data_IF_728746713203
#
_entry.id   IF_728746713203
#
_cell.length_a   1.000
_cell.length_b   1.000
_cell.length_c   1.000
_cell.angle_alpha   90.00
_cell.angle_beta   90.00
_cell.angle_gamma   90.00
#
_symmetry.space_group_name_H-M   'P 1'
#
loop_
_entity.id
_entity.type
_entity.pdbx_description
1 polymer ?
#
# COMPACT_ATOMS: atom_id res chain seq x y z
N UNK A 1 17.84 39.65 99.80
CA UNK A 1 17.15 38.99 98.89
C UNK A 1 16.55 37.88 98.39
N UNK A 2 15.24 38.01 98.32
CA UNK A 2 14.32 38.66 97.81
C UNK A 2 14.45 37.37 96.24
N UNK A 3 13.44 36.75 96.13
CA UNK A 3 12.07 36.31 96.09
C UNK A 3 11.63 35.01 94.82
N UNK A 4 10.78 33.79 95.39
CA UNK A 4 9.94 33.18 94.69
C UNK A 4 9.60 33.46 93.21
N UNK A 5 9.27 31.79 92.59
CA UNK A 5 7.93 31.43 92.39
C UNK A 5 8.52 31.47 90.47
N UNK A 6 7.49 29.91 90.18
CA UNK A 6 6.37 29.63 88.88
C UNK A 6 6.22 30.10 87.74
N UNK A 7 6.33 28.70 86.97
CA UNK A 7 5.20 28.33 86.13
C UNK A 7 4.95 28.70 84.76
N UNK A 8 3.99 28.00 83.76
CA UNK A 8 3.70 28.18 82.87
C UNK A 8 4.37 28.39 81.75
N UNK A 9 4.77 27.45 80.28
CA UNK A 9 3.76 26.55 79.56
C UNK A 9 3.42 26.57 78.05
N UNK A 10 3.63 25.57 77.44
CA UNK A 10 3.45 25.62 75.87
C UNK A 10 3.63 23.64 75.55
N UNK A 11 2.28 23.21 75.14
CA UNK A 11 1.98 22.35 74.03
C UNK A 11 2.52 22.67 72.90
N UNK A 12 3.65 22.07 72.36
CA UNK A 12 3.82 21.69 70.92
C UNK A 12 3.55 20.31 70.71
N UNK A 13 2.28 20.34 69.15
CA UNK A 13 2.00 19.17 68.63
C UNK A 13 2.95 18.98 67.49
N UNK A 14 4.04 17.75 68.05
CA UNK A 14 4.38 17.26 67.06
C UNK A 14 3.94 16.99 65.93
N UNK A 15 4.03 17.24 64.67
CA UNK A 15 3.66 16.12 63.44
C UNK A 15 4.40 15.20 63.15
N UNK A 16 3.90 13.98 63.33
CA UNK A 16 4.60 13.06 62.89
C UNK A 16 4.63 12.42 61.43
N UNK A 17 5.98 12.75 60.55
CA UNK A 17 6.16 12.42 59.68
C UNK A 17 5.96 11.02 59.34
N UNK A 18 4.78 10.52 58.83
CA UNK A 18 4.40 9.39 58.23
C UNK A 18 5.35 8.76 56.70
N UNK A 19 6.23 7.80 56.99
CA UNK A 19 7.00 7.82 55.46
C UNK A 19 5.83 7.06 53.98
N UNK A 20 6.29 8.12 53.07
CA UNK A 20 5.70 7.87 51.92
C UNK A 20 5.08 6.51 51.63
N UNK A 21 3.97 5.69 50.98
CA UNK A 21 3.15 5.06 50.80
C UNK A 21 4.07 5.44 49.13
N UNK A 22 4.42 4.18 48.49
CA UNK A 22 5.03 4.06 46.94
C UNK A 22 3.20 4.05 46.71
N UNK A 23 3.04 5.24 46.14
CA UNK A 23 1.53 4.91 44.81
C UNK A 23 2.35 4.13 44.06
N UNK A 24 1.49 3.17 44.15
CA UNK A 24 1.16 2.20 42.75
C UNK A 24 0.10 3.00 41.74
N UNK A 25 1.08 3.90 40.73
CA UNK A 25 0.60 4.25 39.89
C UNK A 25 1.03 3.74 38.05
N UNK A 26 1.40 2.14 37.98
CA UNK A 26 1.09 2.25 37.37
C UNK A 26 0.35 1.90 36.84
N UNK A 27 -0.48 2.68 36.13
CA UNK A 27 -1.35 2.47 35.14
C UNK A 27 -1.01 2.27 33.73
N UNK A 28 -0.71 1.61 33.28
CA UNK A 28 -0.65 1.46 31.45
C UNK A 28 -1.22 2.61 30.49
N UNK A 29 0.08 3.42 30.40
CA UNK A 29 -1.14 4.54 29.05
C UNK A 29 -0.88 3.63 28.06
N UNK A 30 -2.10 2.88 27.92
CA UNK A 30 -2.68 2.21 26.54
C UNK A 30 -2.37 3.05 25.87
N UNK A 31 -1.53 3.77 25.16
CA UNK A 31 -0.80 4.20 24.06
C UNK A 31 -1.55 4.23 23.03
N UNK A 32 -2.75 5.07 22.37
CA UNK A 32 -3.20 5.28 21.83
C UNK A 32 -2.43 6.05 20.66
N UNK A 33 -2.24 4.71 19.48
CA UNK A 33 -0.93 4.38 18.38
C UNK A 33 -1.79 5.75 17.40
N UNK A 34 -0.77 6.75 17.46
CA UNK A 34 -1.46 7.84 16.82
C UNK A 34 -1.37 7.06 14.89
N UNK A 35 -2.13 7.76 13.87
CA UNK A 35 -2.06 7.39 12.59
C UNK A 35 -0.81 7.38 11.92
N UNK A 36 0.16 8.14 12.54
CA UNK A 36 1.62 8.06 12.07
C UNK A 36 2.29 7.33 12.52
N UNK A 37 2.36 6.52 13.82
CA UNK A 37 3.13 4.81 14.54
C UNK A 37 2.54 4.13 13.68
N UNK A 38 1.21 4.31 13.79
CA UNK A 38 0.59 3.18 12.32
C UNK A 38 1.50 2.87 10.90
N UNK A 39 1.13 4.38 10.47
CA UNK A 39 2.12 4.52 9.10
C UNK A 39 3.38 3.98 9.67
N UNK A 40 4.41 4.12 11.14
CA UNK A 40 5.64 3.77 10.49
C UNK A 40 5.74 2.07 10.57
N UNK A 41 4.75 1.53 11.79
CA UNK A 41 4.04 -0.32 11.77
C UNK A 41 4.27 -0.64 10.13
N UNK A 42 2.85 0.19 9.89
CA UNK A 42 2.53 -1.14 8.48
C UNK A 42 3.79 -0.30 7.32
N UNK A 43 4.64 0.59 7.48
CA UNK A 43 5.84 0.90 6.71
C UNK A 43 7.22 0.01 7.11
N UNK A 44 7.36 -0.71 8.07
CA UNK A 44 8.24 -1.45 8.87
C UNK A 44 8.00 -2.91 8.10
N UNK A 45 6.38 -3.59 8.44
CA UNK A 45 6.34 -4.48 7.98
C UNK A 45 6.29 -4.81 6.20
N UNK A 46 5.64 -3.87 5.52
CA UNK A 46 5.37 -3.37 4.31
C UNK A 46 6.87 -3.48 3.36
N UNK A 47 7.75 -3.40 4.32
CA UNK A 47 9.21 -3.37 4.10
C UNK A 47 10.32 -4.11 3.89
N UNK A 48 9.27 -5.36 4.79
CA UNK A 48 10.21 -6.69 5.19
C UNK A 48 10.05 -7.89 3.81
N UNK A 49 10.57 -8.86 4.05
CA UNK A 49 10.26 -9.71 3.47
C UNK A 49 9.15 -10.43 2.45
N UNK A 50 9.05 -10.14 1.37
CA UNK A 50 7.60 -10.11 0.19
C UNK A 50 7.91 -11.89 -0.26
N UNK A 51 6.54 -12.68 -0.51
CA UNK A 51 6.27 -13.76 -0.89
C UNK A 51 6.08 -12.89 -2.83
N UNK A 52 6.83 -14.92 -3.54
CA UNK A 52 6.50 -14.27 -4.58
C UNK A 52 5.18 -14.36 -5.22
N UNK A 53 4.55 -13.48 -6.00
CA UNK A 53 2.89 -13.36 -6.51
C UNK A 53 2.09 -14.94 -6.14
N UNK A 54 2.65 -16.31 -6.70
CA UNK A 54 2.06 -17.05 -6.64
C UNK A 54 1.95 -17.88 -5.48
N UNK A 55 3.25 -17.32 -4.29
CA UNK A 55 3.08 -18.15 -3.30
C UNK A 55 2.17 -17.18 -1.68
N UNK A 56 2.21 -16.10 -2.15
CA UNK A 56 1.16 -15.00 -1.21
C UNK A 56 0.41 -15.58 -0.82
N UNK A 57 -0.49 -16.50 -1.35
CA UNK A 57 -1.58 -16.81 -1.02
C UNK A 57 -1.62 -17.59 0.26
N UNK A 58 -0.70 -18.32 0.03
CA UNK A 58 -0.50 -19.27 1.62
C UNK A 58 0.23 -18.89 2.82
N UNK A 59 0.07 -17.42 2.42
CA UNK A 59 1.14 -16.70 3.58
C UNK A 59 -0.21 -15.55 3.96
N UNK A 60 -0.94 -15.28 3.71
CA UNK A 60 -1.37 -14.12 3.68
C UNK A 60 -2.54 -14.31 3.87
N UNK A 61 -3.39 -14.17 5.23
CA UNK A 61 -5.23 -13.76 5.77
C UNK A 61 -6.16 -13.39 4.71
N UNK A 62 -7.21 -13.70 5.16
CA UNK A 62 -8.87 -13.39 4.35
C UNK A 62 -9.11 -12.25 4.94
N UNK A 63 -8.28 -11.23 5.20
CA UNK A 63 -8.13 -9.79 6.00
C UNK A 63 -7.81 -8.44 5.18
N UNK A 64 -8.77 -7.38 5.55
CA UNK A 64 -8.44 -6.32 4.83
C UNK A 64 -7.16 -5.60 5.15
N UNK A 65 -6.38 -5.01 4.39
CA UNK A 65 -5.35 -4.25 4.42
C UNK A 65 -4.25 -3.70 3.58
N UNK A 66 -3.31 -3.79 3.49
CA UNK A 66 -2.64 -3.23 2.43
C UNK A 66 -1.10 -3.91 1.88
N UNK A 67 -0.88 -4.12 0.60
CA UNK A 67 -0.43 -4.22 -0.09
C UNK A 67 1.09 -3.72 -0.39
N UNK A 68 2.15 -4.17 -0.72
CA UNK A 68 3.57 -3.60 -1.26
C UNK A 68 3.97 -4.54 -2.40
N UNK A 69 4.07 -4.32 -3.86
CA UNK A 69 4.95 -4.64 -4.91
C UNK A 69 5.94 -4.08 -4.65
N UNK A 70 7.04 -5.74 -4.79
CA UNK A 70 8.65 -5.28 -4.82
C UNK A 70 9.15 -5.95 -6.28
N UNK A 71 10.19 -5.60 -6.70
CA UNK A 71 11.07 -6.11 -7.36
C UNK A 71 12.41 -6.07 -7.32
N UNK A 72 13.25 -6.68 -8.24
CA UNK A 72 14.79 -7.14 -8.34
C UNK A 72 15.26 -5.62 -8.56
N UNK A 73 16.52 -5.52 -8.25
CA UNK A 73 17.41 -4.21 -8.93
C UNK A 73 17.18 -4.09 -10.22
N UNK A 74 17.02 -5.20 -11.04
CA UNK A 74 17.12 -5.81 -12.38
C UNK A 74 15.96 -5.22 -13.33
N UNK A 75 14.50 -5.32 -12.30
CA UNK A 75 13.22 -5.21 -12.77
C UNK A 75 12.84 -3.84 -13.07
N UNK A 76 14.04 -2.92 -11.86
CA UNK A 76 13.45 -1.35 -11.69
C UNK A 76 14.11 -0.97 -12.91
N UNK A 77 15.51 -1.38 -13.69
CA UNK A 77 15.96 -1.72 -14.62
C UNK A 77 14.97 -1.85 -16.22
N UNK A 78 14.66 -2.84 -16.37
CA UNK A 78 13.59 -2.97 -17.16
C UNK A 78 12.72 -2.26 -17.55
N UNK A 79 11.73 -1.42 -16.38
CA UNK A 79 11.19 -0.38 -16.32
C UNK A 79 11.02 0.92 -16.45
N UNK A 80 12.58 0.75 -16.55
CA UNK A 80 13.03 2.15 -17.03
C UNK A 80 13.23 3.29 -15.67
N UNK A 81 13.44 2.54 -14.31
CA UNK A 81 12.98 3.33 -13.38
C UNK A 81 14.58 3.18 -12.52
N UNK A 82 15.12 4.67 -11.79
CA UNK A 82 16.27 4.33 -10.58
C UNK A 82 15.93 3.47 -10.07
N UNK A 83 16.63 2.32 -9.24
CA UNK A 83 16.36 1.48 -7.65
C UNK A 83 16.61 2.40 -7.03
N UNK A 84 15.21 2.30 -5.53
CA UNK A 84 15.23 2.90 -4.45
C UNK A 84 14.58 1.71 -3.00
N UNK A 85 16.19 1.57 -2.61
CA UNK A 85 16.26 0.48 -1.56
C UNK A 85 15.03 0.67 -0.61
N UNK A 86 14.31 -0.55 -0.29
CA UNK A 86 13.42 -0.66 0.72
C UNK A 86 12.33 -0.05 0.59
N UNK A 87 11.86 0.51 -0.99
CA UNK A 87 11.18 1.60 -1.64
C UNK A 87 10.34 0.42 -2.04
N UNK A 88 9.20 0.08 -2.26
CA UNK A 88 7.90 -0.58 -3.39
C UNK A 88 8.13 0.04 -4.59
N UNK A 89 7.34 -0.77 -5.31
CA UNK A 89 7.16 0.09 -6.62
C UNK A 89 5.51 0.51 -6.83
N UNK A 90 4.87 -0.19 -6.34
CA UNK A 90 3.61 0.65 -5.60
C UNK A 90 3.23 -0.08 -4.52
N UNK A 91 2.04 0.62 -3.60
CA UNK A 91 1.87 -0.07 -2.59
C UNK A 91 -0.36 0.24 -2.76
N UNK A 92 -0.57 -0.66 -2.41
CA UNK A 92 -2.41 -0.67 -2.36
C UNK A 92 -3.13 -0.91 -1.25
N UNK A 93 -4.45 -0.62 -1.64
CA UNK A 93 -5.17 -1.49 -0.21
C UNK A 93 -6.67 -2.49 -0.57
N UNK A 94 -6.37 -3.24 0.20
CA UNK A 94 -7.26 -4.36 0.03
C UNK A 94 -8.61 -4.09 0.87
N UNK A 95 -9.88 -3.84 0.63
CA UNK A 95 -11.06 -3.72 1.47
C UNK A 95 -11.51 -4.89 2.16
N UNK A 96 -11.55 -5.92 1.24
CA UNK A 96 -12.49 -7.18 1.88
C UNK A 96 -11.73 -8.27 2.06
N UNK A 97 -10.69 -8.11 1.21
CA UNK A 97 -9.53 -9.61 1.49
C UNK A 97 -8.22 -9.43 0.62
N UNK A 98 -7.32 -9.40 1.46
CA UNK A 98 -5.82 -9.01 0.74
C UNK A 98 -5.83 -10.32 -0.41
N UNK A 99 -6.09 -11.62 0.23
CA UNK A 99 -5.97 -12.94 -0.80
C UNK A 99 -6.83 -12.97 -1.96
N UNK A 100 -8.49 -12.93 -1.71
CA UNK A 100 -9.28 -13.73 -2.60
C UNK A 100 -9.93 -12.78 -3.62
N UNK A 101 -9.82 -11.35 -3.43
CA UNK A 101 -9.69 -10.58 -4.99
C UNK A 101 -9.20 -9.58 -5.46
N UNK A 102 -8.16 -8.91 -4.49
CA UNK A 102 -7.31 -7.83 -5.11
C UNK A 102 -6.39 -8.36 -5.88
N UNK A 103 -6.03 -9.80 -5.51
CA UNK A 103 -4.59 -10.75 -6.33
C UNK A 103 -5.19 -11.31 -6.99
N UNK A 104 -6.33 -11.84 -6.89
CA UNK A 104 -7.22 -12.77 -7.70
C UNK A 104 -7.13 -11.64 -9.25
N UNK A 105 -7.83 -10.56 -9.44
CA UNK A 105 -7.73 -9.64 -9.69
C UNK A 105 -6.62 -8.91 -10.48
N UNK A 106 -5.90 -8.57 -9.76
CA UNK A 106 -4.70 -7.97 -10.48
C UNK A 106 -3.36 -8.81 -11.14
N UNK A 107 -3.14 -10.06 -10.75
CA UNK A 107 -1.95 -10.93 -10.61
C UNK A 107 -2.98 -12.23 -11.50
N UNK A 108 -4.28 -12.51 -11.07
CA UNK A 108 -4.47 -13.56 -11.95
C UNK A 108 -4.18 -15.02 -11.41
N UNK A 109 -4.08 -15.39 -10.10
CA UNK A 109 -3.55 -16.09 -9.86
C UNK A 109 -4.39 -17.31 -9.91
N UNK A 110 -5.37 -17.51 -10.24
CA UNK A 110 -6.74 -18.73 -10.43
C UNK A 110 -6.12 -18.49 -12.28
N UNK A 111 -5.64 -19.98 -12.59
CA UNK A 111 -5.34 -20.01 -13.96
C UNK A 111 -7.02 -19.68 -14.76
N UNK A 112 -8.34 -20.33 -14.16
CA UNK A 112 -9.41 -20.50 -14.58
C UNK A 112 -9.79 -18.90 -14.57
N UNK A 113 -9.48 -17.84 -14.28
CA UNK A 113 -9.72 -16.74 -14.37
C UNK A 113 -8.66 -15.54 -15.63
N UNK A 114 -9.33 -15.19 -16.62
CA UNK A 114 -8.59 -14.55 -17.37
C UNK A 114 -8.71 -12.80 -16.23
N UNK A 115 -7.33 -12.56 -16.66
CA UNK A 115 -6.68 -11.11 -15.97
C UNK A 115 -7.59 -10.16 -17.08
N UNK A 116 -8.05 -9.33 -16.27
CA UNK A 116 -7.86 -7.67 -17.12
C UNK A 116 -7.44 -6.55 -16.96
N UNK A 117 -6.45 -6.32 -17.96
CA UNK A 117 -5.34 -4.93 -17.79
C UNK A 117 -6.52 -3.39 -17.51
N UNK A 118 -7.26 -3.94 -18.59
CA UNK A 118 -8.14 -2.43 -18.27
C UNK A 118 -9.09 -2.01 -16.96
N UNK A 119 -9.05 -3.05 -15.97
CA UNK A 119 -9.88 -2.93 -14.55
C UNK A 119 -8.65 -2.73 -13.25
N UNK A 120 -7.73 -2.71 -13.89
CA UNK A 120 -6.28 -2.81 -12.64
C UNK A 120 -5.23 -1.38 -13.05
N UNK A 121 -5.25 -0.50 -12.44
CA UNK A 121 -4.68 0.50 -12.28
C UNK A 121 -3.13 0.30 -12.20
N UNK A 122 -2.57 -0.94 -11.66
CA UNK A 122 -1.29 -1.67 -11.85
C UNK A 122 -0.67 -2.06 -12.84
N UNK A 123 -1.99 -3.17 -13.34
CA UNK A 123 -1.68 -3.46 -14.74
C UNK A 123 -1.29 -2.97 -15.97
N UNK A 124 -2.34 -1.45 -15.80
CA UNK A 124 -2.26 -0.68 -16.64
C UNK A 124 -0.34 -0.02 -16.74
N UNK A 125 -0.50 0.29 -15.16
CA UNK A 125 1.14 1.18 -15.29
C UNK A 125 2.10 -0.04 -15.34
N UNK A 126 2.09 -1.23 -15.94
CA UNK A 126 3.39 -2.45 -15.93
C UNK A 126 3.19 -2.51 -17.43
N UNK A 127 1.96 -2.21 -17.76
CA UNK A 127 1.91 -2.45 -19.27
C UNK A 127 2.33 -1.67 -20.28
N UNK A 128 2.21 -0.38 -19.42
CA UNK A 128 2.22 0.91 -19.86
C UNK A 128 4.18 1.06 -20.39
N UNK A 129 4.57 0.70 -19.25
CA UNK A 129 6.23 0.82 -18.96
C UNK A 129 7.01 -0.60 -19.87
N UNK A 130 6.19 -1.48 -19.40
CA UNK A 130 6.47 -2.41 -20.53
C UNK A 130 6.24 -3.06 -22.21
N UNK A 131 5.40 -1.90 -22.75
CA UNK A 131 4.87 -2.08 -23.65
C UNK A 131 5.93 -2.55 -24.96
N UNK A 132 6.94 -1.38 -24.93
CA UNK A 132 7.61 -2.20 -26.05
C UNK A 132 8.54 -3.78 -25.86
N UNK A 133 9.14 -3.86 -24.59
CA UNK A 133 9.66 -5.51 -24.88
C UNK A 133 8.75 -5.97 -24.69
N UNK A 134 7.92 -6.36 -24.17
CA UNK A 134 6.75 -7.38 -24.29
C UNK A 134 6.02 -7.33 -25.32
N UNK A 135 6.06 -6.33 -26.83
CA UNK A 135 5.24 -5.87 -27.59
C UNK A 135 3.25 -6.13 -27.02
N UNK A 136 3.66 -5.44 -26.13
CA UNK A 136 2.06 -5.23 -25.73
C UNK A 136 1.08 -4.25 -26.70
N UNK A 137 0.08 -4.40 -27.12
CA UNK A 137 -0.63 -4.06 -27.92
C UNK A 137 -2.23 -3.62 -26.90
N UNK A 138 -2.40 -2.09 -26.56
CA UNK A 138 -3.81 -1.76 -26.32
C UNK A 138 -5.00 -2.04 -26.97
N UNK A 139 -5.65 -2.16 -26.89
CA UNK A 139 -7.15 -2.17 -26.92
C UNK A 139 -8.04 -1.20 -26.20
N UNK A 140 -9.50 -0.65 -26.39
CA UNK A 140 -10.40 -0.39 -25.72
C UNK A 140 -10.93 -1.53 -24.87
N UNK A 141 -11.00 -0.98 -23.60
CA UNK A 141 -11.15 -1.92 -22.16
C UNK A 141 -12.70 -3.04 -22.43
N UNK A 142 -13.64 -1.86 -23.60
CA UNK A 142 -15.18 -2.22 -24.12
C UNK A 142 -14.98 -2.47 -25.19
N UNK A 143 -14.48 -3.66 -26.07
CA UNK A 143 -14.43 -3.26 -27.80
C UNK A 143 -15.91 -2.96 -28.43
N UNK A 144 -17.10 -3.61 -27.52
CA UNK A 144 -18.28 -3.43 -28.21
C UNK A 144 -18.97 -1.84 -27.58
N UNK A 145 -18.39 -1.30 -27.08
CA UNK A 145 -18.53 0.27 -26.79
C UNK A 145 -17.15 0.94 -26.59
N UNK A 146 -16.97 1.03 -27.24
CA UNK A 146 -15.20 1.96 -26.78
C UNK A 146 -15.18 3.51 -26.54
N UNK A 147 -15.27 3.28 -25.05
CA UNK A 147 -15.21 4.88 -24.45
C UNK A 147 -13.91 4.49 -23.51
N UNK A 148 -13.60 5.57 -23.15
CA UNK A 148 -12.63 6.23 -21.80
C UNK A 148 -11.36 5.34 -21.90
N UNK A 149 -10.80 5.27 -23.48
CA UNK A 149 -9.67 4.95 -23.14
C UNK A 149 -8.40 5.18 -21.98
N UNK A 150 -8.49 6.06 -21.62
CA UNK A 150 -7.30 5.89 -20.51
C UNK A 150 -7.41 4.91 -19.42
N UNK A 151 -8.51 3.98 -19.47
CA UNK A 151 -8.79 2.88 -18.99
C UNK A 151 -8.47 1.27 -20.06
N UNK A 152 -7.76 1.79 -21.09
CA UNK A 152 -7.50 0.29 -22.09
C UNK A 152 -6.73 -0.76 -21.37
N UNK A 153 -7.35 -1.94 -22.10
CA UNK A 153 -7.07 -3.05 -21.75
C UNK A 153 -6.19 -3.73 -22.79
N UNK A 154 -5.78 -4.80 -23.23
CA UNK A 154 -4.54 -5.69 -23.86
C UNK A 154 -5.62 -5.98 -24.44
N UNK A 155 -4.66 -6.64 -25.57
CA UNK A 155 -5.16 -7.78 -26.61
C UNK A 155 -5.00 -9.19 -25.78
N UNK A 156 -5.42 -10.62 -25.92
CA UNK A 156 -5.77 -11.23 -25.23
C UNK A 156 -3.92 -12.21 -24.53
N UNK A 157 -3.59 -11.95 -25.65
CA UNK A 157 -2.05 -12.45 -25.43
C UNK A 157 -1.75 -11.50 -24.71
N UNK A 158 -1.80 -10.33 -24.91
CA UNK A 158 -0.98 -9.33 -24.15
C UNK A 158 -1.28 -9.13 -23.29
N UNK A 159 -2.32 -9.26 -22.53
CA UNK A 159 -2.82 -9.80 -20.98
C UNK A 159 -1.99 -10.61 -19.84
N UNK A 160 -1.83 -12.58 -20.99
CA UNK A 160 -1.32 -13.63 -20.52
C UNK A 160 0.26 -13.16 -20.83
N UNK A 161 0.94 -12.42 -21.74
CA UNK A 161 1.99 -12.31 -21.08
C UNK A 161 2.72 -11.16 -20.03
N UNK A 162 1.94 -10.35 -20.00
CA UNK A 162 2.09 -9.12 -18.82
C UNK A 162 1.72 -10.30 -17.49
N UNK A 163 1.34 -11.15 -17.46
CA UNK A 163 0.64 -11.83 -15.77
C UNK A 163 1.82 -12.77 -15.70
N UNK A 164 2.35 -13.61 -17.07
CA UNK A 164 3.33 -14.10 -16.80
C UNK A 164 4.69 -13.24 -15.80
N UNK A 165 4.67 -12.05 -16.62
CA UNK A 165 5.64 -11.14 -16.64
C UNK A 165 5.31 -11.03 -14.75
N UNK A 166 4.54 -10.58 -14.49
CA UNK A 166 4.00 -10.08 -13.16
C UNK A 166 4.57 -11.36 -12.21
N UNK A 167 4.27 -12.18 -12.62
CA UNK A 167 4.17 -13.68 -11.47
C UNK A 167 5.82 -14.45 -11.65
N UNK A 168 6.73 -13.77 -12.68
CA UNK A 168 8.17 -14.17 -12.59
C UNK A 168 9.06 -13.39 -11.94
N UNK A 169 8.64 -11.69 -11.75
CA UNK A 169 9.40 -10.98 -11.35
C UNK A 169 8.59 -10.14 -10.40
N UNK A 170 7.47 -10.37 -9.53
CA UNK A 170 6.88 -9.08 -8.65
C UNK A 170 7.02 -9.98 -7.02
N UNK A 171 6.96 -9.33 -6.24
CA UNK A 171 6.65 -10.09 -4.69
C UNK A 171 6.19 -8.98 -4.12
N UNK A 172 5.50 -9.95 -2.85
CA UNK A 172 4.27 -8.98 -2.14
C UNK A 172 4.63 -8.91 -0.65
N UNK A 173 4.65 -8.08 -0.32
CA UNK A 173 4.78 -7.71 1.16
C UNK A 173 3.11 -7.24 1.78
N UNK A 174 2.78 -8.02 2.30
CA UNK A 174 1.29 -7.53 3.55
C UNK A 174 1.77 -6.99 4.40
N UNK A 175 0.57 -6.00 5.04
CA UNK A 175 0.08 -5.37 6.18
C UNK A 175 -1.19 -5.85 6.56
N UNK A 176 -1.44 -6.96 7.50
CA UNK A 176 -2.70 -7.21 7.63
C UNK A 176 -3.48 -5.97 8.58
N UNK A 177 -5.07 -5.73 8.25
CA UNK A 177 -5.59 -4.65 9.10
C UNK A 177 -5.72 -5.03 10.54
N UNK A 178 -5.01 -4.00 11.42
CA UNK A 178 -5.51 -4.72 12.90
C UNK A 178 -7.01 -5.00 13.43
N UNK A 179 -7.25 -5.67 14.18
CA UNK A 179 -8.96 -5.62 15.00
C UNK A 179 -8.86 -4.46 15.31
N UNK A 180 -10.67 -4.30 14.87
CA UNK A 180 -11.08 -2.69 15.65
C UNK A 180 -11.20 -1.55 14.01
N UNK A 181 -9.55 -1.80 13.05
CA UNK A 181 -10.12 -0.69 12.52
C UNK A 181 -10.96 -0.46 11.69
N UNK A 182 -11.24 0.56 10.99
CA UNK A 182 -11.87 1.05 10.03
C UNK A 182 -11.70 1.08 8.94
N UNK A 183 -12.14 1.02 7.44
CA UNK A 183 -11.57 1.00 6.49
C UNK A 183 -11.45 2.72 6.12
N UNK A 184 -11.93 3.65 6.64
CA UNK A 184 -11.47 5.32 6.99
C UNK A 184 -9.76 5.00 7.26
N UNK A 185 -9.63 4.49 8.58
CA UNK A 185 -8.47 4.61 9.18
C UNK A 185 -7.44 3.75 7.98
N UNK A 186 -7.76 2.54 7.62
CA UNK A 186 -6.96 2.32 6.34
C UNK A 186 -6.38 2.81 5.72
N UNK A 187 -7.61 3.76 4.88
CA UNK A 187 -7.12 4.56 4.13
C UNK A 187 -6.30 5.48 4.24
N UNK A 188 -6.25 6.09 5.53
CA UNK A 188 -5.81 7.11 6.19
C UNK A 188 -3.82 6.37 6.14
N UNK A 189 -3.97 5.23 6.58
CA UNK A 189 -2.71 4.90 7.01
C UNK A 189 -2.07 4.61 5.41
N UNK A 190 -3.16 3.73 4.36
CA UNK A 190 -2.36 4.09 2.97
C UNK A 190 -1.77 5.33 2.17
N UNK A 191 -2.59 6.32 2.32
CA UNK A 191 -2.08 7.72 2.38
C UNK A 191 -0.89 8.30 2.64
N UNK A 192 -0.69 7.55 4.36
CA UNK A 192 0.74 8.41 4.60
C UNK A 192 1.46 7.28 4.29
N UNK A 193 1.37 6.29 4.33
CA UNK A 193 2.98 5.40 3.28
C UNK A 193 2.81 5.33 2.20
N UNK A 194 2.07 5.71 1.14
CA UNK A 194 2.19 6.33 0.08
C UNK A 194 3.25 7.70 -0.20
N UNK A 195 2.45 9.03 0.88
CA UNK A 195 2.89 10.16 0.64
C UNK A 195 4.88 10.21 1.53
N UNK A 196 4.74 9.14 2.37
CA UNK A 196 6.33 8.79 2.92
C UNK A 196 7.61 8.04 1.90
N UNK A 197 7.23 7.13 1.48
CA UNK A 197 7.70 6.34 0.66
C UNK A 197 7.52 7.22 -1.13
N UNK A 198 6.67 7.47 -1.60
CA UNK A 198 6.27 7.95 -2.91
C UNK A 198 6.50 6.80 -4.32
N UNK A 199 6.27 6.02 -4.11
CA UNK A 199 6.07 4.85 -4.51
C UNK A 199 6.03 4.80 -5.86
N UNK A 200 6.54 4.61 -7.15
CA UNK A 200 6.73 5.07 -8.80
C UNK A 200 5.91 4.88 -9.07
N UNK A 201 4.78 3.85 -9.12
CA UNK A 201 3.77 3.30 -9.86
C UNK A 201 2.84 3.83 -9.06
N UNK A 202 2.18 4.18 -7.95
CA UNK A 202 1.38 5.28 -7.45
C UNK A 202 1.27 6.39 -8.06
N UNK A 203 -0.26 6.78 -8.67
CA UNK A 203 -0.78 7.89 -9.44
C UNK A 203 -1.12 8.66 -8.38
N UNK A 204 -2.25 8.25 -7.89
CA UNK A 204 -3.13 9.01 -6.27
C UNK A 204 -2.24 8.92 -4.89
N UNK A 205 -2.53 10.32 -4.51
CA UNK A 205 -1.70 10.34 -3.36
C UNK A 205 -0.24 10.70 -3.31
N UNK A 206 0.49 10.44 -4.60
CA UNK A 206 1.69 10.69 -4.46
C UNK A 206 2.53 11.96 -4.48
N UNK A 207 2.79 12.39 -3.95
CA UNK A 207 3.44 13.67 -4.47
C UNK A 207 4.50 13.69 -5.39
N UNK A 208 5.54 12.69 -5.29
CA UNK A 208 6.30 12.02 -6.19
C UNK A 208 5.88 11.73 -7.75
N UNK A 209 4.76 11.48 -8.45
CA UNK A 209 4.20 10.40 -9.37
C UNK A 209 5.13 11.03 -10.24
N UNK A 210 5.57 9.70 -10.79
CA UNK A 210 6.23 9.71 -11.93
C UNK A 210 6.00 10.44 -13.60
N UNK A 211 6.27 11.38 -13.84
CA UNK A 211 5.81 12.07 -15.13
C UNK A 211 6.08 10.83 -16.71
N UNK A 212 6.84 9.97 -16.30
CA UNK A 212 6.90 9.36 -17.86
C UNK A 212 5.80 8.35 -17.80
N UNK A 213 5.72 7.95 -16.28
CA UNK A 213 4.54 6.62 -16.63
C UNK A 213 3.23 7.42 -17.18
N UNK A 214 2.89 8.86 -16.84
CA UNK A 214 1.65 9.49 -16.96
C UNK A 214 1.92 9.54 -18.91
N UNK A 215 2.91 9.95 -18.86
CA UNK A 215 2.93 9.67 -20.88
C UNK A 215 2.65 8.36 -20.90
N UNK A 216 3.61 7.28 -21.04
CA UNK A 216 3.47 6.10 -21.14
C UNK A 216 1.97 5.24 -21.48
N UNK A 217 1.29 5.72 -20.23
CA UNK A 217 0.12 5.54 -20.37
C UNK A 217 -0.97 6.29 -21.10
N UNK A 218 -0.24 7.11 -21.66
CA UNK A 218 -1.17 8.03 -22.48
C UNK A 218 -0.87 7.66 -23.58
N UNK A 219 0.20 6.89 -24.14
CA UNK A 219 0.85 7.07 -25.64
C UNK A 219 -0.31 5.30 -25.58
N UNK A 220 -0.60 4.50 -24.48
CA UNK A 220 -1.53 3.79 -25.00
C UNK A 220 -3.25 3.81 -24.80
N UNK A 221 -3.26 4.74 -24.19
CA UNK A 221 -4.46 5.51 -24.17
C UNK A 221 -4.98 5.73 -25.89
N UNK A 222 -4.04 6.37 -26.25
CA UNK A 222 -3.86 6.65 -28.02
C UNK A 222 -4.24 5.51 -28.99
N UNK A 223 -3.30 4.69 -28.56
CA UNK A 223 -3.38 3.75 -29.15
C UNK A 223 -5.01 2.40 -29.28
N UNK A 224 -5.21 2.66 -28.21
CA UNK A 224 -6.69 1.96 -28.03
C UNK A 224 -7.64 2.94 -28.81
N UNK A 225 -7.15 4.37 -28.55
CA UNK A 225 -8.36 4.87 -29.76
C UNK A 225 -8.34 4.91 -30.85
N UNK A 226 -7.12 4.75 -31.37
CA UNK A 226 -6.86 4.35 -33.21
C UNK A 226 -7.77 3.16 -33.15
N UNK A 227 -6.94 2.46 -32.35
CA UNK A 227 -8.03 0.85 -32.50
C UNK A 227 -9.34 0.77 -32.98
N UNK A 228 -10.07 1.37 -32.13
CA UNK A 228 -11.02 2.06 -32.20
C UNK A 228 -11.91 2.40 -33.42
N UNK A 229 -11.25 3.41 -33.72
CA UNK A 229 -11.13 4.26 -35.25
C UNK A 229 -11.29 3.24 -36.53
N UNK A 230 -10.38 2.20 -36.51
CA UNK A 230 -9.78 1.45 -37.40
C UNK A 230 -10.76 0.44 -37.87
N UNK A 231 -11.33 -0.19 -36.45
CA UNK A 231 -12.08 -1.00 -36.35
C UNK A 231 -13.61 -0.38 -37.01
N UNK A 232 -13.69 0.47 -36.76
CA UNK A 232 -15.09 1.10 -37.19
C UNK A 232 -14.93 1.43 -38.92
N UNK A 233 -13.61 1.44 -39.36
CA UNK A 233 -13.97 1.51 -40.95
C UNK A 233 -13.91 0.39 -41.64
N UNK A 234 -14.11 -0.73 -40.87
CA UNK A 234 -13.58 -2.03 -41.45
C UNK A 234 -14.92 -2.82 -41.64
N UNK A 235 -16.04 -2.52 -40.71
CA UNK A 235 -17.50 -2.77 -40.30
C UNK A 235 -18.68 -1.64 -41.06
#
# INVERSE_FOLDING_TARGET
MVQTESATGGWGVGCVVIPHRPSLNSCDHDEVMTMETRGNEARGVLSGVGWSVLNAPEHVGTVPGLYAIHASVQVWGDLGLAHREDIPLYVGKSESSLVERELGQHFAIDPSVQARTGGSTVRRSFAALLRVPLKLRAVPRNKENPERFANFGLEPEGDRVLTRWMHDHLTLAVWPMPEGFSLAELSAVEVNVIRAWTPPLNIKDNPGRLRQLRVARADLAAEAKEWAMTASLVT
#
